data_IF_669119174449
#
_entry.id   IF_669119174449
#
_cell.length_a   1.000
_cell.length_b   1.000
_cell.length_c   1.000
_cell.angle_alpha   90.00
_cell.angle_beta   90.00
_cell.angle_gamma   90.00
#
_symmetry.space_group_name_H-M   'P 1'
#
loop_
_entity.id
_entity.type
_entity.pdbx_description
1 polymer ?
#
# COMPACT_ATOMS: atom_id res chain seq x y z
N UNK A 1 4.04 8.34 -8.99
CA UNK A 1 4.22 7.25 -7.93
C UNK A 1 4.76 7.83 -6.35
N UNK A 2 6.50 8.01 -6.60
CA UNK A 2 6.87 8.61 -4.95
C UNK A 2 6.06 9.24 -4.22
N UNK A 3 5.57 10.42 -4.76
CA UNK A 3 4.34 11.59 -4.36
C UNK A 3 3.29 11.26 -3.33
N UNK A 4 2.43 9.86 -4.20
CA UNK A 4 1.28 9.37 -4.04
C UNK A 4 1.93 8.41 -2.68
N UNK A 5 2.91 7.26 -2.82
CA UNK A 5 3.32 6.77 -1.54
C UNK A 5 3.94 7.49 -0.59
N UNK A 6 4.06 8.67 -0.38
CA UNK A 6 4.58 10.39 0.80
C UNK A 6 3.10 10.39 1.23
N UNK A 7 1.96 11.02 0.47
CA UNK A 7 1.11 10.99 1.10
C UNK A 7 0.08 10.44 1.78
N UNK A 8 0.50 9.04 1.20
CA UNK A 8 -0.24 7.75 1.91
C UNK A 8 0.34 7.69 3.26
N UNK A 9 2.08 7.56 3.38
CA UNK A 9 2.46 7.26 4.37
C UNK A 9 2.41 8.56 5.44
N UNK A 10 1.80 9.54 5.25
CA UNK A 10 1.65 10.55 5.89
C UNK A 10 0.34 10.78 6.51
N UNK A 11 -0.57 10.33 5.33
CA UNK A 11 -2.02 10.28 6.09
C UNK A 11 -1.96 8.75 7.01
N UNK A 12 -1.46 7.76 6.80
CA UNK A 12 -1.46 6.35 7.93
C UNK A 12 -0.69 6.83 9.02
N UNK A 13 0.25 7.77 8.84
CA UNK A 13 1.45 7.92 9.98
C UNK A 13 0.37 8.76 10.81
N UNK A 14 -0.13 10.11 10.36
CA UNK A 14 -1.20 10.85 11.38
C UNK A 14 -2.27 10.15 12.25
N UNK A 15 -2.89 9.09 11.25
CA UNK A 15 -3.94 8.44 11.38
C UNK A 15 -3.65 7.40 12.62
N UNK A 16 -2.46 6.79 12.32
CA UNK A 16 -2.18 5.88 13.51
C UNK A 16 -2.03 6.60 14.78
N UNK A 17 -1.23 7.99 15.42
CA UNK A 17 -1.35 8.71 16.17
C UNK A 17 -2.47 9.30 16.94
N UNK A 18 -3.48 9.57 15.78
CA UNK A 18 -5.34 10.21 16.25
C UNK A 18 -5.68 8.71 16.68
N UNK A 19 -5.45 7.80 16.18
CA UNK A 19 -6.00 6.16 16.81
C UNK A 19 -5.55 5.88 18.49
N UNK A 20 -4.48 6.12 18.24
CA UNK A 20 -3.90 6.35 19.82
C UNK A 20 -4.20 6.86 20.83
N UNK A 21 -4.62 8.01 20.15
CA UNK A 21 -5.27 9.77 21.23
C UNK A 21 -6.77 9.64 21.54
N UNK A 22 -7.58 8.79 20.92
CA UNK A 22 -8.74 8.99 20.56
C UNK A 22 -9.48 7.70 21.54
N UNK A 23 -10.63 8.23 21.90
CA UNK A 23 -11.96 7.47 22.76
C UNK A 23 -12.14 6.58 22.04
N UNK A 24 -12.80 5.26 22.33
CA UNK A 24 -13.60 3.96 21.69
C UNK A 24 -14.09 4.39 20.21
N UNK A 25 -15.22 5.45 20.42
CA UNK A 25 -16.34 5.67 19.48
C UNK A 25 -15.47 6.34 18.20
N UNK A 26 -14.51 7.08 18.28
CA UNK A 26 -13.74 7.66 17.46
C UNK A 26 -12.66 7.31 16.79
N UNK A 27 -12.07 6.31 17.76
CA UNK A 27 -11.30 4.96 17.24
C UNK A 27 -11.61 4.23 16.09
N UNK A 28 -12.88 3.69 16.62
CA UNK A 28 -13.80 2.83 15.60
C UNK A 28 -13.74 3.69 14.20
N UNK A 29 -14.05 4.91 14.12
CA UNK A 29 -14.05 5.87 13.12
C UNK A 29 -13.02 6.00 12.39
N UNK A 30 -11.83 6.38 13.03
CA UNK A 30 -10.77 6.73 11.89
C UNK A 30 -10.29 5.30 11.63
N UNK A 31 -10.48 4.42 12.17
CA UNK A 31 -9.50 2.83 11.57
C UNK A 31 -10.18 2.86 10.37
N UNK A 32 -12.21 2.81 10.38
CA UNK A 32 -12.93 2.20 9.47
C UNK A 32 -12.33 3.22 7.79
N UNK A 33 -12.31 5.14 8.21
CA UNK A 33 -12.01 5.82 7.13
C UNK A 33 -10.17 5.77 6.66
N UNK A 34 -9.18 5.03 7.50
CA UNK A 34 -7.72 4.90 7.18
C UNK A 34 -8.16 3.35 6.12
N UNK A 35 -9.09 2.39 6.56
CA UNK A 35 -9.10 0.81 6.09
C UNK A 35 -9.67 1.23 4.62
N UNK A 36 -10.71 2.22 4.75
CA UNK A 36 -10.97 2.59 3.26
C UNK A 36 -10.24 3.19 2.30
N UNK A 37 -9.57 4.67 2.79
CA UNK A 37 -8.60 5.30 2.31
C UNK A 37 -7.55 4.32 1.56
N UNK A 38 -6.92 2.81 2.51
CA UNK A 38 -5.81 2.24 2.03
C UNK A 38 -6.33 1.45 1.01
N UNK A 39 -7.64 0.64 1.17
CA UNK A 39 -7.94 -0.22 -0.08
C UNK A 39 -8.67 0.51 -1.10
N UNK A 40 -9.13 2.11 -1.00
CA UNK A 40 -8.93 3.01 -2.23
C UNK A 40 -8.00 2.73 -2.77
N UNK A 41 -6.85 3.10 -3.10
CA UNK A 41 -5.49 3.30 -3.49
C UNK A 41 -5.49 1.56 -3.85
N UNK A 42 -5.77 0.30 -3.24
CA UNK A 42 -5.62 -0.62 -3.77
C UNK A 42 -6.32 -0.84 -5.10
N UNK A 43 -7.40 -0.94 -4.37
CA UNK A 43 -8.28 -0.83 -5.98
C UNK A 43 -8.42 0.15 -6.84
N UNK A 44 -7.40 1.58 -6.96
CA UNK A 44 -7.80 2.16 -7.81
C UNK A 44 -6.52 2.02 -8.93
N UNK A 45 -5.13 1.75 -8.25
CA UNK A 45 -4.22 0.91 -8.71
C UNK A 45 -4.08 -0.44 -9.22
N UNK A 46 -4.36 -1.57 -8.78
CA UNK A 46 -4.97 -3.01 -8.98
C UNK A 46 -5.64 -2.91 -10.20
N UNK A 47 -6.71 -2.54 -10.03
CA UNK A 47 -8.02 -2.68 -10.77
C UNK A 47 -8.09 -1.89 -11.73
N UNK A 48 -8.35 -0.55 -11.17
CA UNK A 48 -8.79 0.33 -12.71
C UNK A 48 -7.74 0.21 -13.99
N UNK A 49 -6.46 0.35 -13.48
CA UNK A 49 -5.04 0.49 -14.39
C UNK A 49 -5.07 -1.54 -15.45
N UNK A 50 -5.29 -2.02 -14.78
CA UNK A 50 -5.84 -3.56 -15.14
C UNK A 50 -7.30 -3.34 -16.61
N UNK A 51 -8.31 -2.89 -16.10
CA UNK A 51 -9.32 -2.52 -16.68
C UNK A 51 -9.22 -1.42 -18.01
N UNK A 52 -8.41 -0.70 -17.72
CA UNK A 52 -8.03 0.42 -18.62
C UNK A 52 -7.15 -0.31 -19.66
N UNK A 53 -6.37 -1.28 -19.15
CA UNK A 53 -5.45 -2.34 -20.11
C UNK A 53 -6.03 -2.50 -21.01
N UNK A 54 -7.03 -3.49 -20.60
CA UNK A 54 -8.11 -4.66 -21.27
C UNK A 54 -9.12 -3.70 -22.07
N UNK A 55 -9.33 -2.56 -21.95
CA UNK A 55 -10.14 -2.07 -22.70
C UNK A 55 -9.01 -1.12 -23.71
N UNK A 56 -8.26 -0.50 -23.75
CA UNK A 56 -7.14 -0.49 -24.75
C UNK A 56 -7.04 -1.13 -25.67
N UNK A 57 -6.80 -2.77 -24.88
CA UNK A 57 -6.29 -3.84 -26.03
C UNK A 57 -7.60 -4.39 -26.90
N UNK A 58 -8.93 -3.68 -26.61
CA UNK A 58 -9.95 -4.17 -26.65
C UNK A 58 -10.78 -3.00 -28.00
N UNK A 59 -9.81 -2.05 -27.76
CA UNK A 59 -10.66 -0.87 -28.01
C UNK A 59 -9.63 -0.36 -29.53
N UNK A 60 -8.09 -0.70 -28.79
CA UNK A 60 -7.20 -0.70 -30.05
C UNK A 60 -7.39 -1.29 -30.90
N UNK A 61 -8.09 -2.85 -30.70
CA UNK A 61 -8.16 -3.67 -32.12
C UNK A 61 -9.19 -2.97 -32.96
N UNK A 62 -10.56 -2.36 -32.03
CA UNK A 62 -11.99 -1.77 -33.55
C UNK A 62 -11.94 -0.27 -33.50
N UNK A 63 -10.82 0.32 -33.01
CA UNK A 63 -10.82 1.76 -33.65
C UNK A 63 -9.28 2.12 -33.02
N UNK A 64 -8.59 2.88 -34.30
CA UNK A 64 -7.35 3.41 -34.58
C UNK A 64 -6.95 4.44 -33.95
N UNK A 65 -7.87 5.06 -32.26
CA UNK A 65 -7.62 5.76 -31.46
C UNK A 65 -6.04 5.52 -30.65
N UNK A 66 -5.39 6.42 -30.60
CA UNK A 66 -4.11 6.70 -29.92
C UNK A 66 -4.12 6.02 -28.92
N UNK A 67 -3.25 4.82 -28.51
CA UNK A 67 -3.22 4.01 -27.48
C UNK A 67 -2.37 5.05 -26.32
N UNK A 68 -3.97 5.40 -25.39
CA UNK A 68 -2.75 5.74 -23.92
C UNK A 68 -1.73 5.54 -23.57
N UNK A 69 -0.65 5.66 -23.27
CA UNK A 69 0.77 5.43 -23.03
C UNK A 69 0.29 5.46 -22.09
N UNK A 70 0.10 4.35 -20.77
CA UNK A 70 -0.12 4.25 -19.44
C UNK A 70 1.50 4.05 -18.79
N UNK A 71 2.01 4.32 -17.97
CA UNK A 71 3.44 4.13 -17.43
C UNK A 71 2.94 2.81 -17.07
N UNK A 72 3.89 1.73 -17.24
CA UNK A 72 3.79 0.01 -16.78
C UNK A 72 4.45 0.15 -15.52
N UNK A 73 3.18 0.85 -14.56
CA UNK A 73 3.49 0.37 -13.43
C UNK A 73 3.50 -1.21 -13.00
N UNK A 74 4.86 -1.49 -13.05
CA UNK A 74 5.69 -2.71 -12.44
C UNK A 74 5.15 -2.85 -10.83
N UNK A 75 4.22 -2.31 -10.03
CA UNK A 75 4.48 -2.88 -8.85
C UNK A 75 3.20 -2.89 -8.21
N UNK A 76 2.31 -3.50 -8.86
CA UNK A 76 1.01 -4.03 -8.23
C UNK A 76 0.75 -4.80 -7.12
N UNK A 77 1.92 -5.31 -7.33
CA UNK A 77 2.54 -6.18 -6.03
C UNK A 77 2.78 -5.82 -4.96
N UNK A 78 3.87 -4.91 -5.26
CA UNK A 78 4.05 -4.39 -3.68
C UNK A 78 3.14 -3.46 -3.32
N UNK A 79 2.70 -2.47 -4.19
CA UNK A 79 1.60 -1.78 -3.20
C UNK A 79 0.31 -2.77 -2.88
N UNK A 80 -0.16 -3.81 -3.15
CA UNK A 80 -0.73 -4.72 -1.79
C UNK A 80 -0.35 -5.20 -1.10
N UNK A 81 1.03 -5.09 -0.98
CA UNK A 81 1.94 -5.78 0.29
C UNK A 81 1.68 -4.38 1.10
N UNK A 82 1.94 -3.65 1.02
CA UNK A 82 1.97 -1.92 2.01
C UNK A 82 0.85 -1.80 2.19
N UNK A 83 -0.43 -1.69 1.46
CA UNK A 83 -1.57 -1.76 1.76
C UNK A 83 -1.99 -2.83 2.66
N UNK A 84 -1.86 -3.95 2.77
CA UNK A 84 -1.99 -5.07 3.62
C UNK A 84 -1.07 -4.82 5.56
N UNK A 85 0.00 -4.50 5.22
CA UNK A 85 0.99 -4.31 6.06
C UNK A 85 0.41 -2.88 7.42
N UNK A 86 0.22 -1.98 6.16
CA UNK A 86 -0.27 -0.76 7.03
C UNK A 86 -1.79 -0.92 7.82
N UNK A 87 -2.51 -1.52 7.38
CA UNK A 87 -4.08 -2.12 7.58
C UNK A 87 -3.52 -3.00 8.79
N UNK A 88 -2.84 -3.79 8.89
CA UNK A 88 -2.38 -4.46 10.14
C UNK A 88 -1.53 -3.84 11.58
N UNK A 89 -0.67 -3.26 11.08
CA UNK A 89 0.14 -2.28 11.86
C UNK A 89 -1.48 -1.00 12.46
N UNK A 90 -2.57 -0.53 11.84
CA UNK A 90 -3.30 0.48 12.22
C UNK A 90 -4.37 -0.78 13.37
N UNK A 91 -4.77 -1.73 12.75
CA UNK A 91 -5.06 -2.85 13.84
C UNK A 91 -4.76 -3.02 15.00
N UNK A 92 -3.23 -3.69 15.26
CA UNK A 92 -2.55 -3.61 16.02
C UNK A 92 -2.46 -2.74 17.12
N UNK A 93 -3.09 -1.42 16.42
CA UNK A 93 -2.47 0.28 17.54
C UNK A 93 -4.28 -0.27 18.40
N UNK A 94 -4.94 -0.70 17.25
CA UNK A 94 -6.26 -0.36 17.73
C UNK A 94 -6.37 -1.40 18.82
N UNK A 95 -6.27 -2.55 18.80
CA UNK A 95 -6.64 -3.60 19.82
C UNK A 95 -5.65 -3.54 20.81
N UNK A 96 -4.98 -2.26 20.97
CA UNK A 96 -4.07 -1.96 21.97
C UNK A 96 -2.44 -2.39 22.24
N UNK A 97 -2.30 -3.08 21.35
CA UNK A 97 -1.24 -4.53 21.21
C UNK A 97 0.20 -3.65 20.85
N UNK A 98 0.14 -2.46 19.81
CA UNK A 98 0.69 -1.46 19.90
C UNK A 98 0.70 -0.22 20.27
N UNK A 99 1.48 0.04 20.23
CA UNK A 99 1.97 1.66 20.51
C UNK A 99 2.26 2.63 19.29
N UNK A 100 1.55 3.65 18.61
CA UNK A 100 1.55 4.01 17.61
C UNK A 100 2.94 4.92 17.65
N UNK A 101 4.06 4.85 16.01
CA UNK A 101 5.10 5.10 15.95
C UNK A 101 4.89 7.29 16.06
N UNK A 102 5.73 7.41 16.88
CA UNK A 102 6.22 8.93 17.06
C UNK A 102 6.89 9.79 16.00
N UNK A 103 8.26 8.81 15.50
CA UNK A 103 9.13 9.01 14.68
C UNK A 103 8.35 8.84 13.09
N UNK A 104 8.39 9.92 12.21
CA UNK A 104 7.58 9.44 10.91
C UNK A 104 8.55 8.86 9.73
N UNK A 105 10.40 9.14 10.29
CA UNK A 105 11.14 8.46 9.28
C UNK A 105 11.18 7.23 10.13
N UNK A 106 11.01 6.59 11.01
CA UNK A 106 11.33 5.23 11.86
C UNK A 106 9.74 4.61 11.10
N UNK A 107 8.68 4.85 10.87
CA UNK A 107 7.29 4.45 10.65
C UNK A 107 7.71 4.44 9.10
N UNK A 108 7.99 5.31 8.00
CA UNK A 108 8.76 5.17 6.44
C UNK A 108 9.48 4.21 6.43
N UNK A 109 10.85 3.55 7.18
CA UNK A 109 11.16 3.04 7.16
C UNK A 109 10.64 1.15 7.18
N UNK A 110 10.01 1.79 8.24
CA UNK A 110 8.96 0.10 8.73
C UNK A 110 8.31 -0.21 7.89
N UNK A 111 7.42 0.75 6.28
CA UNK A 111 6.07 0.58 5.69
C UNK A 111 6.90 0.25 4.43
N UNK A 112 8.06 0.80 4.14
CA UNK A 112 8.71 0.86 2.95
C UNK A 112 9.76 -0.56 2.81
N UNK A 113 10.22 -0.90 4.02
CA UNK A 113 11.16 -1.82 4.01
C UNK A 113 10.54 -3.01 3.77
N UNK A 114 9.33 -3.47 4.28
CA UNK A 114 8.70 -4.46 4.34
C UNK A 114 8.74 -5.27 2.92
N UNK A 115 8.53 -4.43 1.79
CA UNK A 115 8.64 -4.95 0.42
C UNK A 115 9.69 -5.20 -0.09
N UNK A 116 10.77 -4.63 0.75
CA UNK A 116 11.86 -5.10 0.40
C UNK A 116 12.20 -6.79 1.07
N UNK A 117 11.91 -6.50 2.00
CA UNK A 117 12.13 -7.89 2.73
C UNK A 117 11.12 -9.14 2.19
N UNK A 118 10.03 -9.28 1.51
CA UNK A 118 9.68 -10.13 0.70
C UNK A 118 9.71 -10.39 -0.25
N UNK A 119 9.72 -9.33 -1.41
CA UNK A 119 11.23 -9.51 -2.80
C UNK A 119 12.41 -10.36 -1.93
N UNK A 120 12.45 -11.67 -1.87
CA UNK A 120 13.07 -12.48 -1.15
C UNK A 120 14.80 -12.17 -1.48
N UNK A 121 15.67 -12.12 -0.65
CA UNK A 121 16.77 -12.13 -0.32
C UNK A 121 17.08 -13.25 -1.59
N UNK A 122 18.29 -12.68 -2.26
CA UNK A 122 18.50 -12.89 -3.48
C UNK A 122 19.18 -14.17 -3.01
N UNK A 123 18.71 -15.14 -3.07
CA UNK A 123 18.94 -16.70 -2.78
C UNK A 123 20.03 -17.47 -3.15
N UNK A 124 21.69 -17.23 -2.96
CA UNK A 124 22.71 -17.50 -3.03
C UNK A 124 23.01 -18.98 -3.02
N UNK A 125 22.80 -20.01 -4.26
CA UNK A 125 22.83 -21.43 -4.13
C UNK A 125 24.48 -21.66 -4.24
N UNK A 126 24.85 -21.53 -2.76
CA UNK A 126 25.77 -21.72 -2.60
C UNK A 126 25.69 -22.60 -1.18
N UNK A 127 24.46 -23.26 -0.62
CA UNK A 127 24.18 -24.10 0.00
C UNK A 127 23.59 -25.17 -0.02
N UNK A 128 23.40 -25.77 -1.62
CA UNK A 128 22.85 -26.96 -1.95
C UNK A 128 23.74 -28.39 -2.34
N UNK A 129 24.84 -28.28 -2.08
CA UNK A 129 25.80 -28.97 -1.96
C UNK A 129 26.83 -29.04 -0.66
N UNK A 130 26.80 -30.58 0.00
CA UNK A 130 27.37 -31.91 -0.30
C UNK A 130 27.19 -32.35 -0.52
#
# INVERSE_FOLDING_TARGET
MVLLLLVCLSFNFAGGIWLGRSSERRQKRIFVFLIVLNLGILIFFKYILFLLSVWNDTLGVLFSFSVLTFPEILLPVVISFYTFHTISYLSDIRSGKISPCSIFICFGVYDLFFPLLLAAPIDRPVFFFP
#
